data_IF_491554502140
#
_entry.id   IF_491554502140
#
_cell.length_a   1.000
_cell.length_b   1.000
_cell.length_c   1.000
_cell.angle_alpha   90.00
_cell.angle_beta   90.00
_cell.angle_gamma   90.00
#
_symmetry.space_group_name_H-M   'P 1'
#
loop_
_entity.id
_entity.type
_entity.pdbx_description
1 polymer ?
#
# COMPACT_ATOMS: atom_id res chain seq x y z
N UNK A 1 7.08 -5.70 -19.63
CA UNK A 1 8.09 -4.92 -19.43
C UNK A 1 7.87 -4.21 -18.18
N UNK A 2 8.93 -4.37 -17.37
CA UNK A 2 8.90 -4.18 -15.59
C UNK A 2 9.27 -2.27 -16.13
N UNK A 3 8.27 -1.80 -15.16
CA UNK A 3 8.01 -0.38 -15.16
C UNK A 3 9.48 0.02 -14.58
N UNK A 4 10.41 1.07 -15.59
CA UNK A 4 11.98 1.40 -15.51
C UNK A 4 12.07 2.37 -13.64
N UNK A 5 10.83 3.23 -12.93
CA UNK A 5 10.82 3.51 -12.10
C UNK A 5 10.79 2.34 -10.94
N UNK A 6 10.25 1.34 -11.24
CA UNK A 6 10.15 -0.12 -9.79
C UNK A 6 11.51 -0.35 -9.53
N UNK A 7 12.13 0.71 -9.17
CA UNK A 7 13.51 0.70 -8.66
C UNK A 7 14.18 -0.64 -8.03
N UNK A 8 13.11 -0.47 -6.42
CA UNK A 8 13.64 -1.68 -5.62
C UNK A 8 11.58 -1.67 -4.65
N UNK A 9 11.59 -3.25 -3.86
CA UNK A 9 10.51 -3.37 -3.27
C UNK A 9 11.42 -3.33 -2.01
N UNK A 10 10.80 -2.04 -1.06
CA UNK A 10 11.22 -2.28 0.24
C UNK A 10 10.65 -2.94 1.25
N UNK A 11 11.14 -3.83 2.34
CA UNK A 11 10.16 -4.17 3.28
C UNK A 11 10.10 -2.98 4.69
N UNK A 12 9.27 -3.01 5.46
CA UNK A 12 8.91 -2.08 5.86
C UNK A 12 10.26 -1.44 6.68
N UNK A 13 11.17 -2.60 7.52
CA UNK A 13 11.90 -1.91 8.20
C UNK A 13 13.00 -1.13 7.68
N UNK A 14 13.25 -1.74 6.13
CA UNK A 14 14.29 -1.01 5.26
C UNK A 14 13.80 0.39 4.75
N UNK A 15 12.62 0.30 4.85
CA UNK A 15 11.64 1.43 4.09
C UNK A 15 12.10 2.79 5.24
N UNK A 16 11.60 1.91 6.58
CA UNK A 16 11.55 2.94 7.77
C UNK A 16 12.81 3.82 7.72
N UNK A 17 13.74 2.91 8.16
CA UNK A 17 15.34 3.01 7.92
C UNK A 17 15.74 3.97 7.26
N UNK A 18 15.84 3.71 5.46
CA UNK A 18 16.03 4.56 4.67
C UNK A 18 15.39 6.30 5.16
N UNK A 19 14.01 6.22 4.84
CA UNK A 19 13.22 7.49 5.43
C UNK A 19 13.79 8.45 7.08
N UNK A 20 13.69 7.66 7.68
CA UNK A 20 14.47 8.21 9.15
C UNK A 20 16.25 8.52 8.53
N UNK A 21 16.73 8.12 7.62
CA UNK A 21 18.21 9.00 7.16
C UNK A 21 17.95 10.13 6.90
N UNK A 22 16.78 10.57 6.08
CA UNK A 22 16.89 11.91 5.43
C UNK A 22 15.89 12.93 5.90
N UNK A 23 14.92 12.25 6.86
CA UNK A 23 13.85 13.22 7.69
C UNK A 23 13.79 12.71 9.42
N UNK A 24 13.77 13.59 9.47
CA UNK A 24 13.62 13.91 11.06
C UNK A 24 12.10 13.45 11.93
N UNK A 25 11.16 13.77 10.57
CA UNK A 25 9.95 12.49 11.04
C UNK A 25 9.58 11.87 10.15
N UNK A 26 8.76 10.82 10.29
CA UNK A 26 8.38 9.59 9.22
C UNK A 26 7.11 8.70 10.05
N UNK A 27 6.09 9.16 9.53
CA UNK A 27 4.73 8.46 9.81
C UNK A 27 4.51 7.56 8.69
N UNK A 28 4.26 6.39 8.95
CA UNK A 28 3.68 5.08 7.53
C UNK A 28 2.87 4.40 8.02
N UNK A 29 1.73 4.73 6.82
CA UNK A 29 0.41 3.80 7.36
C UNK A 29 0.99 2.59 5.70
N UNK A 30 -0.02 1.78 6.08
CA UNK A 30 -0.42 0.57 5.27
C UNK A 30 -1.55 1.35 4.67
N UNK A 31 -2.22 0.35 3.47
CA UNK A 31 -3.02 0.42 2.41
C UNK A 31 -3.44 -0.94 2.37
N UNK A 32 -4.70 -1.41 3.02
CA UNK A 32 -5.09 -2.45 3.20
C UNK A 32 -6.31 -2.66 2.23
N UNK A 33 -6.30 -3.75 1.48
CA UNK A 33 -7.76 -4.49 1.53
C UNK A 33 -9.16 -4.54 2.07
N UNK A 34 -9.93 -4.08 1.57
CA UNK A 34 -11.24 -4.13 2.15
C UNK A 34 -11.65 -5.56 2.18
N UNK A 35 -12.63 -5.69 2.71
CA UNK A 35 -13.05 -7.16 3.09
C UNK A 35 -14.01 -7.44 1.25
N UNK A 36 -14.37 -6.40 0.86
CA UNK A 36 -15.30 -6.28 -0.53
C UNK A 36 -13.98 -6.66 -1.42
N UNK A 37 -12.60 -6.31 -1.66
CA UNK A 37 -11.51 -6.83 -2.32
C UNK A 37 -11.43 -7.90 -1.97
N UNK A 38 -11.54 -8.92 -1.14
CA UNK A 38 -11.05 -10.00 -0.65
C UNK A 38 -12.04 -10.92 -1.31
N UNK A 39 -13.17 -10.48 -1.38
CA UNK A 39 -14.13 -11.31 -2.43
C UNK A 39 -14.12 -11.05 -3.67
N UNK A 40 -13.66 -10.71 -4.05
CA UNK A 40 -13.57 -10.19 -5.42
C UNK A 40 -11.99 -10.96 -6.44
N UNK A 41 -11.04 -10.61 -4.99
CA UNK A 41 -10.16 -11.42 -5.46
C UNK A 41 -10.21 -13.29 -5.10
N UNK A 42 -11.27 -14.00 -4.43
CA UNK A 42 -11.61 -14.80 -4.86
C UNK A 42 -12.25 -15.55 -5.67
N UNK A 43 -13.56 -13.99 -6.03
CA UNK A 43 -14.70 -14.77 -7.67
C UNK A 43 -13.05 -14.75 -8.81
N UNK A 44 -12.03 -13.62 -8.59
CA UNK A 44 -11.26 -13.65 -9.91
C UNK A 44 -10.32 -15.58 -9.55
N UNK A 45 -9.58 -15.56 -8.44
CA UNK A 45 -8.71 -17.39 -8.25
C UNK A 45 -9.63 -18.55 -9.10
N UNK A 46 -11.30 -18.19 -8.92
CA UNK A 46 -12.06 -19.28 -9.20
C UNK A 46 -12.50 -19.21 -10.45
N UNK A 47 -12.21 -18.43 -11.52
CA UNK A 47 -12.21 -17.85 -12.82
C UNK A 47 -13.10 -16.90 -13.28
N UNK A 48 -14.19 -16.34 -12.02
CA UNK A 48 -15.52 -15.49 -12.67
C UNK A 48 -15.06 -14.47 -12.75
N UNK A 49 -15.78 -13.36 -13.93
CA UNK A 49 -15.30 -12.19 -14.31
C UNK A 49 -15.35 -11.20 -13.21
N UNK A 50 -13.87 -10.19 -12.90
CA UNK A 50 -14.07 -9.25 -11.72
C UNK A 50 -14.14 -8.20 -12.62
N UNK A 51 -14.09 -8.01 -13.85
CA UNK A 51 -13.50 -6.82 -14.55
C UNK A 51 -14.11 -5.34 -14.60
N UNK A 52 -15.54 -5.38 -14.26
CA UNK A 52 -16.25 -4.62 -13.76
C UNK A 52 -15.94 -3.80 -11.93
N UNK A 53 -15.85 -4.92 -11.43
CA UNK A 53 -14.99 -3.97 -9.91
C UNK A 53 -13.97 -3.54 -10.35
N UNK A 54 -12.96 -4.20 -10.96
CA UNK A 54 -11.11 -2.87 -10.95
C UNK A 54 -11.37 -2.14 -11.80
N UNK A 55 -12.50 -2.14 -12.60
CA UNK A 55 -12.54 -0.78 -13.72
C UNK A 55 -12.94 0.13 -12.87
N UNK A 56 -13.56 0.11 -11.88
CA UNK A 56 -13.96 1.27 -10.87
C UNK A 56 -13.62 1.38 -9.58
N UNK A 57 -12.93 0.74 -8.79
CA UNK A 57 -11.85 0.74 -7.86
C UNK A 57 -11.25 1.96 -7.71
N UNK A 58 -11.63 2.75 -6.77
CA UNK A 58 -10.62 4.30 -6.15
C UNK A 58 -10.08 3.83 -5.05
N UNK A 59 -9.69 5.16 -4.89
CA UNK A 59 -8.61 5.12 -3.29
C UNK A 59 -9.77 4.93 -2.36
N UNK A 60 -10.74 5.45 -2.23
CA UNK A 60 -11.72 5.35 -1.15
C UNK A 60 -12.05 3.75 -1.28
N UNK A 61 -12.09 2.74 -1.94
CA UNK A 61 -12.01 1.54 -2.03
C UNK A 61 -11.22 0.78 -0.73
N UNK A 62 -10.04 1.53 -0.30
CA UNK A 62 -9.01 0.74 0.37
C UNK A 62 -8.98 1.63 1.91
N UNK A 63 -8.32 0.58 3.16
CA UNK A 63 -8.29 1.54 4.51
C UNK A 63 -6.94 1.93 4.37
N UNK A 64 -6.47 2.62 5.08
CA UNK A 64 -5.33 3.12 5.12
C UNK A 64 -5.73 3.63 6.55
N UNK A 65 -4.32 2.72 7.19
CA UNK A 65 -3.65 2.82 8.30
C UNK A 65 -2.57 2.49 9.59
N UNK A 66 -2.61 2.99 10.53
CA UNK A 66 -0.63 2.91 11.00
C UNK A 66 -0.99 1.17 11.56
N UNK A 67 -2.11 0.96 11.52
CA UNK A 67 -2.39 -0.39 12.43
C UNK A 67 -1.52 -1.30 11.40
N UNK A 68 -1.22 -2.92 12.21
CA UNK A 68 -1.23 -3.96 11.06
C UNK A 68 -0.39 -3.83 9.97
N UNK A 69 0.39 -3.20 9.97
CA UNK A 69 1.67 -2.46 8.37
C UNK A 69 1.86 -3.71 8.06
N UNK A 70 2.57 -5.18 8.60
CA UNK A 70 2.82 -6.40 7.87
C UNK A 70 1.64 -7.13 7.10
N UNK A 71 0.61 -6.93 7.16
CA UNK A 71 -0.61 -6.99 6.18
C UNK A 71 -1.04 -5.95 4.90
N UNK A 72 -0.29 -4.80 5.23
CA UNK A 72 -0.52 -4.15 4.30
C UNK A 72 -0.03 -4.50 2.74
N UNK A 73 -0.56 -4.03 1.78
CA UNK A 73 -0.51 -4.37 0.22
C UNK A 73 0.40 -3.55 -0.60
N UNK A 74 0.90 -2.28 0.23
CA UNK A 74 1.58 -0.45 0.01
C UNK A 74 1.83 -0.08 1.17
N UNK A 75 3.06 0.57 1.23
CA UNK A 75 3.01 1.63 2.12
C UNK A 75 2.61 3.03 1.79
N UNK A 76 2.21 4.18 2.28
CA UNK A 76 2.14 5.35 2.27
C UNK A 76 2.79 6.39 3.42
N UNK A 77 4.14 6.62 3.24
CA UNK A 77 4.40 7.57 3.99
C UNK A 77 4.13 9.28 3.83
N UNK A 78 4.42 9.89 4.90
CA UNK A 78 4.23 11.02 5.33
C UNK A 78 5.88 11.56 6.03
N UNK A 79 6.29 12.52 4.90
CA UNK A 79 7.60 12.52 5.59
C UNK A 79 7.90 14.41 6.31
N UNK A 80 8.73 14.69 6.92
CA UNK A 80 8.43 16.12 7.27
C UNK A 80 10.16 16.46 7.56
N UNK A 81 9.85 17.52 7.45
CA UNK A 81 12.05 17.75 6.61
C UNK A 81 11.84 19.02 8.50
N UNK A 82 10.58 19.03 8.98
CA UNK A 82 10.67 20.22 10.20
C UNK A 82 9.86 19.55 11.08
N UNK A 83 11.17 19.85 12.50
CA UNK A 83 10.08 19.24 13.72
C UNK A 83 9.09 20.75 13.77
N UNK A 84 7.77 20.80 13.22
CA UNK A 84 6.83 21.86 14.22
C UNK A 84 6.42 21.10 15.07
#
# INVERSE_FOLDING_TARGET
>A
KKNPAHCKEFILEELRRLLLSQFPKVEIYGLHLTPRHRFYQRLKKIGLPVTGFYSSITTADFEVTASNLRKAVSFICVCNKFNL
#
